data_IF_098523925813
#
_entry.id   IF_098523925813
#
_cell.length_a   1.000
_cell.length_b   1.000
_cell.length_c   1.000
_cell.angle_alpha   90.00
_cell.angle_beta   90.00
_cell.angle_gamma   90.00
#
_symmetry.space_group_name_H-M   'P 1'
#
loop_
_entity.id
_entity.type
_entity.pdbx_description
1 polymer ?
#
# COMPACT_ATOMS: atom_id res chain seq x y z
N UNK A 1 -38.82 1.14 -26.30
CA UNK A 1 -38.25 1.86 -26.38
C UNK A 1 -36.55 1.32 -26.20
N UNK A 2 -35.44 1.83 -26.38
CA UNK A 2 -34.16 1.34 -26.97
C UNK A 2 -33.81 1.06 -25.75
N UNK A 3 -32.71 -0.15 -25.19
CA UNK A 3 -32.20 -0.98 -24.59
C UNK A 3 -30.74 0.20 -24.61
N UNK A 4 -30.82 1.22 -23.44
CA UNK A 4 -29.30 1.44 -23.35
C UNK A 4 -28.10 0.37 -23.11
N UNK A 5 -27.53 0.48 -24.22
CA UNK A 5 -26.32 -0.33 -24.40
C UNK A 5 -25.12 0.49 -23.19
N UNK A 6 -25.04 -0.46 -22.18
CA UNK A 6 -24.07 -0.75 -21.38
C UNK A 6 -22.56 0.16 -21.96
N UNK A 7 -22.14 1.07 -21.40
CA UNK A 7 -20.82 1.28 -21.79
C UNK A 7 -19.28 0.31 -22.13
N UNK A 8 -18.87 0.39 -22.78
CA UNK A 8 -18.03 -0.66 -23.33
C UNK A 8 -16.77 -0.44 -22.20
N UNK A 9 -16.33 -1.18 -21.37
CA UNK A 9 -15.16 -0.75 -20.07
C UNK A 9 -14.37 -0.31 -21.24
N UNK A 10 -13.82 0.94 -21.05
CA UNK A 10 -12.50 1.13 -21.49
C UNK A 10 -11.40 0.71 -21.66
N UNK A 11 -10.45 0.59 -22.08
CA UNK A 11 -9.31 -0.51 -22.53
C UNK A 11 -8.64 -0.17 -21.33
N UNK A 12 -7.32 -1.13 -20.71
CA UNK A 12 -6.49 -0.67 -19.91
C UNK A 12 -5.75 0.88 -20.32
N UNK A 13 -5.25 1.51 -19.03
CA UNK A 13 -4.74 2.51 -20.21
C UNK A 13 -3.49 2.54 -20.97
N UNK A 14 -3.07 3.11 -22.27
CA UNK A 14 -1.80 2.31 -22.58
C UNK A 14 -0.49 3.55 -22.30
N UNK A 15 0.56 2.66 -21.71
CA UNK A 15 1.93 2.81 -20.44
C UNK A 15 2.26 3.82 -22.22
N UNK A 16 2.14 4.04 -22.84
CA UNK A 16 3.59 4.92 -23.63
C UNK A 16 2.60 6.11 -23.52
N UNK A 17 4.31 7.21 -23.90
CA UNK A 17 4.25 8.32 -23.67
C UNK A 17 4.01 9.05 -21.88
N UNK A 18 3.41 8.05 -21.08
CA UNK A 18 4.11 8.49 -19.73
C UNK A 18 4.89 8.54 -18.58
N UNK A 19 5.73 9.53 -18.24
CA UNK A 19 6.74 9.30 -17.88
C UNK A 19 6.36 8.30 -16.14
N UNK A 20 7.22 7.61 -15.87
CA UNK A 20 6.90 7.00 -14.05
C UNK A 20 8.07 7.54 -13.54
N UNK A 21 7.92 8.31 -12.87
CA UNK A 21 9.60 8.40 -11.76
C UNK A 21 9.42 7.67 -10.48
N UNK A 22 10.64 7.01 -10.47
CA UNK A 22 11.08 6.14 -8.98
C UNK A 22 11.84 6.77 -8.21
N UNK A 23 12.41 6.61 -7.00
CA UNK A 23 13.04 7.36 -6.34
C UNK A 23 14.70 7.40 -7.20
N UNK A 24 15.12 6.44 -7.47
CA UNK A 24 16.71 6.82 -8.45
C UNK A 24 16.41 7.37 -10.02
N UNK A 25 15.41 6.79 -10.30
CA UNK A 25 15.51 7.18 -11.79
C UNK A 25 14.01 7.08 -12.41
N UNK A 26 13.99 7.31 -13.84
CA UNK A 26 12.63 7.07 -14.88
C UNK A 26 12.71 5.99 -15.34
N UNK A 27 11.79 5.14 -15.16
CA UNK A 27 11.33 3.89 -15.44
C UNK A 27 11.30 4.17 -17.47
N UNK A 28 12.03 3.34 -18.30
CA UNK A 28 11.64 3.51 -19.26
C UNK A 28 10.79 2.52 -19.94
N UNK A 29 10.04 2.65 -20.92
CA UNK A 29 8.90 1.44 -21.53
C UNK A 29 9.10 0.44 -21.41
N UNK A 30 10.12 0.08 -21.69
CA UNK A 30 11.12 -1.73 -21.72
C UNK A 30 11.05 -2.36 -20.56
N UNK A 31 10.91 -1.13 -19.42
CA UNK A 31 11.15 -1.85 -18.07
C UNK A 31 9.56 -2.00 -17.19
N UNK A 32 8.56 -1.40 -17.78
CA UNK A 32 7.51 -1.65 -17.14
C UNK A 32 6.18 -2.91 -18.35
N UNK A 33 5.16 -3.49 -17.86
CA UNK A 33 4.13 -4.04 -17.96
C UNK A 33 3.18 -3.54 -17.59
N UNK A 34 1.96 -4.28 -17.86
CA UNK A 34 0.79 -3.66 -16.69
C UNK A 34 0.29 -4.75 -15.95
N UNK A 35 -0.54 -4.31 -15.06
CA UNK A 35 -0.91 -4.95 -13.84
C UNK A 35 -1.94 -5.69 -15.02
N UNK A 36 -2.60 -6.69 -14.45
CA UNK A 36 -3.74 -7.51 -15.07
C UNK A 36 -4.60 -7.71 -14.40
N UNK A 37 -5.60 -7.04 -14.67
CA UNK A 37 -7.09 -6.62 -13.87
C UNK A 37 -7.69 -7.67 -14.09
N UNK A 38 -8.81 -8.01 -13.00
CA UNK A 38 -9.71 -9.15 -12.39
C UNK A 38 -10.94 -8.32 -12.24
N UNK A 39 -12.17 -8.78 -11.93
CA UNK A 39 -13.39 -8.61 -11.52
C UNK A 39 -13.86 -9.73 -10.47
N UNK A 40 -14.70 -8.80 -10.00
CA UNK A 40 -15.82 -9.74 -8.76
C UNK A 40 -16.46 -10.56 -9.50
N UNK A 41 -17.17 -10.50 -10.68
CA UNK A 41 -17.81 -11.67 -11.61
C UNK A 41 -17.06 -12.58 -11.61
N UNK A 42 -15.87 -12.74 -12.10
CA UNK A 42 -15.20 -13.99 -12.37
C UNK A 42 -15.35 -15.26 -11.29
N UNK A 43 -15.04 -16.36 -11.91
CA UNK A 43 -15.05 -17.08 -11.10
C UNK A 43 -13.65 -17.37 -9.79
N UNK A 44 -14.10 -17.85 -8.74
CA UNK A 44 -13.23 -17.41 -7.63
C UNK A 44 -11.83 -18.62 -8.35
N UNK A 45 -12.38 -20.31 -8.51
CA UNK A 45 -11.22 -20.42 -8.66
C UNK A 45 -10.20 -19.89 -9.70
N UNK A 46 -10.38 -19.30 -10.83
CA UNK A 46 -9.80 -18.26 -11.50
C UNK A 46 -9.10 -17.10 -10.88
N UNK A 47 -9.93 -16.47 -9.75
CA UNK A 47 -9.09 -15.41 -9.23
C UNK A 47 -7.80 -16.20 -8.18
N UNK A 48 -8.06 -17.39 -7.96
CA UNK A 48 -7.34 -17.93 -6.84
C UNK A 48 -6.49 -18.30 -8.08
N UNK A 49 -6.04 -18.71 -8.83
CA UNK A 49 -5.13 -19.34 -9.86
C UNK A 49 -4.45 -18.08 -10.32
N UNK A 50 -5.07 -16.79 -10.48
CA UNK A 50 -4.11 -15.95 -11.00
C UNK A 50 -3.28 -14.89 -9.82
N UNK A 51 -3.65 -14.97 -8.50
CA UNK A 51 -3.18 -14.98 -7.45
C UNK A 51 -2.47 -15.62 -7.19
N UNK A 52 -2.11 -16.68 -7.34
CA UNK A 52 -0.99 -17.95 -6.78
C UNK A 52 0.16 -17.70 -7.77
N UNK A 53 -0.16 -17.56 -9.05
CA UNK A 53 0.59 -17.38 -10.09
C UNK A 53 1.50 -16.29 -10.23
N UNK A 54 0.80 -15.43 -10.19
CA UNK A 54 1.29 -13.49 -9.94
C UNK A 54 1.83 -13.12 -8.71
N UNK A 55 1.46 -13.40 -7.68
CA UNK A 55 1.66 -13.06 -6.32
C UNK A 55 0.46 -11.87 -5.88
N UNK A 56 0.29 -11.47 -6.92
CA UNK A 56 -0.66 -10.19 -6.70
C UNK A 56 -2.18 -10.92 -7.53
N UNK A 57 -3.29 -10.14 -7.35
CA UNK A 57 -4.40 -9.92 -7.85
C UNK A 57 -5.08 -8.26 -7.67
N UNK A 58 -4.86 -7.49 -9.23
CA UNK A 58 -5.78 -6.49 -9.10
C UNK A 58 -7.07 -7.09 -9.59
N UNK A 59 -8.10 -6.52 -7.83
CA UNK A 59 -9.94 -6.65 -8.45
C UNK A 59 -10.21 -5.50 -8.49
N UNK A 60 -11.02 -4.82 -9.51
CA UNK A 60 -11.48 -3.65 -10.26
C UNK A 60 -13.23 -3.48 -9.57
N UNK A 61 -13.42 -2.38 -9.11
CA UNK A 61 -14.48 -2.16 -8.39
C UNK A 61 -15.18 -2.74 -7.29
N UNK A 62 -14.16 -3.61 -6.38
CA UNK A 62 -14.74 -4.31 -5.51
C UNK A 62 -15.69 -3.41 -4.27
N UNK A 63 -14.83 -2.53 -3.62
CA UNK A 63 -15.56 -1.59 -2.95
C UNK A 63 -16.31 -0.47 -3.24
N UNK A 64 -17.77 -0.17 -2.72
CA UNK A 64 -18.13 1.18 -3.82
C UNK A 64 -17.06 1.98 -3.57
N UNK A 65 -17.80 3.09 -4.27
CA UNK A 65 -16.72 3.81 -5.01
C UNK A 65 -17.02 5.15 -4.02
N UNK A 66 -18.61 5.53 -3.41
CA UNK A 66 -18.96 6.44 -2.55
C UNK A 66 -18.44 6.27 -1.48
N UNK A 67 -18.00 5.28 -0.55
CA UNK A 67 -17.36 5.13 0.33
C UNK A 67 -15.82 5.14 0.71
N UNK A 68 -15.70 4.53 -0.21
CA UNK A 68 -13.70 5.16 -0.49
C UNK A 68 -13.59 6.89 -0.47
N UNK A 69 -14.64 7.35 -1.39
CA UNK A 69 -14.30 8.93 -1.75
C UNK A 69 -15.01 9.38 -0.27
N UNK A 70 -16.06 8.56 0.18
CA UNK A 70 -16.09 9.44 1.98
C UNK A 70 -15.09 9.08 2.93
N UNK A 71 -14.61 8.55 2.74
CA UNK A 71 -13.00 7.91 3.74
C UNK A 71 -12.04 9.03 3.37
N UNK A 72 -11.63 9.45 2.23
CA UNK A 72 -10.91 10.08 1.91
C UNK A 72 -10.77 11.50 2.14
N UNK A 73 -12.44 11.80 2.02
CA UNK A 73 -13.30 13.16 2.29
C UNK A 73 -12.42 13.46 3.78
N UNK A 74 -12.87 12.16 4.92
CA UNK A 74 -12.59 12.40 6.26
C UNK A 74 -11.25 12.05 6.84
N UNK A 75 -10.41 11.40 5.91
CA UNK A 75 -8.71 12.10 5.80
C UNK A 75 -8.40 13.27 5.97
N UNK A 76 -8.75 13.85 4.66
CA UNK A 76 -7.99 15.19 4.15
C UNK A 76 -8.84 15.91 4.76
N UNK A 77 -9.92 16.34 5.70
CA UNK A 77 -10.69 17.04 6.59
C UNK A 77 -9.72 16.96 7.63
N UNK A 78 -9.44 15.45 8.93
CA UNK A 78 -8.76 15.38 9.42
C UNK A 78 -7.38 16.12 9.16
N UNK A 79 -6.91 16.48 8.10
CA UNK A 79 -5.12 16.97 8.18
C UNK A 79 -5.49 18.84 7.98
N UNK A 80 -7.00 19.48 7.45
CA UNK A 80 -7.48 20.66 7.46
C UNK A 80 -6.25 21.60 8.31
N UNK A 81 -6.00 21.20 9.36
CA UNK A 81 -4.86 22.17 10.53
C UNK A 81 -3.52 22.08 9.92
N UNK A 82 -2.90 21.26 9.02
CA UNK A 82 -1.91 21.20 8.68
C UNK A 82 -1.53 22.06 7.33
N UNK A 83 -2.51 22.63 6.73
CA UNK A 83 -2.98 23.50 5.53
C UNK A 83 -2.02 22.64 4.43
N UNK A 84 -2.54 21.48 4.29
CA UNK A 84 -1.71 20.52 2.85
C UNK A 84 -2.46 20.64 2.05
N UNK A 85 -3.86 21.32 1.87
CA UNK A 85 -4.75 21.12 0.86
C UNK A 85 -5.16 22.64 0.17
N UNK A 86 -5.01 22.35 -0.84
CA UNK A 86 -5.22 23.79 -1.73
C UNK A 86 -6.21 24.51 -1.26
N UNK A 87 -6.51 25.89 -0.85
CA UNK A 87 -7.90 26.41 -0.45
C UNK A 87 -8.38 26.79 -1.67
N UNK A 88 -9.43 26.50 -1.40
CA UNK A 88 -10.68 26.56 -1.91
C UNK A 88 -10.98 25.47 -2.87
N UNK A 89 -10.34 24.34 -2.72
CA UNK A 89 -10.55 22.98 -3.01
C UNK A 89 -11.30 22.04 -2.28
N UNK A 90 -12.04 20.91 -3.04
CA UNK A 90 -12.86 19.76 -2.14
C UNK A 90 -11.47 19.52 -1.22
N UNK A 91 -11.36 19.19 0.45
CA UNK A 91 -11.19 17.86 0.62
C UNK A 91 -11.13 16.87 -0.19
N UNK A 92 -12.24 16.42 -0.31
CA UNK A 92 -12.35 14.98 -1.52
C UNK A 92 -11.45 14.45 -2.49
N UNK A 93 -11.47 16.21 -3.05
CA UNK A 93 -9.88 15.94 -4.05
C UNK A 93 -9.10 15.63 -4.05
N UNK A 94 -8.66 16.55 -2.73
CA UNK A 94 -7.23 16.02 -1.77
C UNK A 94 -6.35 16.69 -2.51
N UNK A 95 -6.31 17.95 -2.98
CA UNK A 95 -5.27 18.50 -3.91
C UNK A 95 -4.03 19.48 -3.35
N UNK A 96 -3.15 19.32 -3.09
CA UNK A 96 -1.61 19.65 -2.52
C UNK A 96 -1.63 21.24 -2.78
N UNK A 97 -1.40 21.85 -1.46
CA UNK A 97 -1.29 23.31 -1.91
C UNK A 97 0.24 23.63 -3.48
N UNK A 98 -0.12 24.17 -3.95
CA UNK A 98 1.20 24.32 -4.70
C UNK A 98 1.87 25.44 -3.84
N UNK A 99 1.40 26.06 -3.21
CA UNK A 99 2.46 27.15 -2.59
C UNK A 99 3.45 26.82 -1.63
N UNK A 100 3.06 25.36 -1.21
CA UNK A 100 3.85 24.96 -0.12
C UNK A 100 5.10 23.60 -0.70
N UNK A 101 6.02 23.64 0.14
CA UNK A 101 6.84 22.61 0.12
C UNK A 101 6.00 21.01 0.61
N UNK A 102 6.43 20.60 -0.64
CA UNK A 102 6.54 18.99 -0.44
C UNK A 102 6.94 18.32 0.59
N UNK A 103 8.30 18.47 0.67
CA UNK A 103 9.45 18.49 1.59
C UNK A 103 8.56 18.67 3.25
N UNK A 104 7.59 19.61 3.42
CA UNK A 104 7.01 19.97 4.26
C UNK A 104 5.96 19.21 5.00
N UNK A 105 5.71 17.85 4.12
CA UNK A 105 4.64 17.12 4.33
C UNK A 105 4.95 15.80 4.13
N UNK A 106 5.80 15.15 4.35
CA UNK A 106 6.09 14.02 4.23
C UNK A 106 5.09 13.18 4.55
N UNK A 107 5.19 11.73 3.89
CA UNK A 107 4.32 10.57 3.79
C UNK A 107 4.15 9.61 5.40
N UNK A 108 3.45 9.40 5.85
CA UNK A 108 3.58 8.31 6.80
C UNK A 108 4.13 6.61 6.41
N UNK A 109 5.14 6.44 7.48
CA UNK A 109 5.33 4.80 7.71
C UNK A 109 6.82 5.09 7.79
N UNK A 110 7.60 3.57 7.37
CA UNK A 110 9.03 3.31 7.41
C UNK A 110 9.79 4.65 7.17
N UNK A 111 10.53 5.19 8.12
CA UNK A 111 11.48 6.00 7.59
C UNK A 111 11.30 7.98 7.34
N UNK A 112 9.68 7.80 7.59
CA UNK A 112 8.67 9.19 7.47
C UNK A 112 9.29 10.01 8.64
N UNK A 113 9.72 10.19 9.91
CA UNK A 113 9.73 11.20 10.67
C UNK A 113 10.73 11.48 11.79
N UNK A 114 11.94 11.06 10.67
CA UNK A 114 13.55 11.19 11.37
C UNK A 114 13.68 12.58 11.63
N UNK A 115 13.06 13.20 11.13
CA UNK A 115 13.80 15.21 10.71
C UNK A 115 12.33 15.94 11.63
N UNK A 116 11.97 15.91 12.47
CA UNK A 116 11.12 16.70 13.49
C UNK A 116 12.27 16.50 14.71
N UNK A 117 12.77 17.47 14.39
CA UNK A 117 13.76 18.01 15.92
C UNK A 117 12.59 18.33 17.08
N UNK A 118 13.16 17.60 18.15
CA UNK A 118 12.44 17.78 19.39
C UNK A 118 11.95 19.28 19.86
N UNK A 119 10.66 19.83 19.78
CA UNK A 119 10.40 21.20 19.87
C UNK A 119 10.04 22.04 19.33
N UNK A 120 10.04 22.02 17.87
CA UNK A 120 9.78 22.45 16.40
C UNK A 120 8.47 21.94 16.08
N UNK A 121 7.42 22.78 16.52
CA UNK A 121 6.10 22.58 15.83
C UNK A 121 6.15 23.26 14.29
N UNK A 122 6.69 22.91 13.72
CA UNK A 122 6.43 23.28 12.18
C UNK A 122 5.26 22.44 11.85
N UNK A 123 4.97 23.13 10.45
CA UNK A 123 3.47 22.36 9.86
C UNK A 123 3.73 20.73 9.60
N UNK A 124 4.78 20.27 8.88
CA UNK A 124 5.07 18.66 9.07
C UNK A 124 4.87 17.76 10.55
N UNK A 125 5.02 18.78 11.52
CA UNK A 125 4.48 17.78 12.75
C UNK A 125 3.00 17.80 12.46
N UNK A 126 2.24 19.27 12.84
CA UNK A 126 0.89 18.88 12.32
C UNK A 126 0.54 17.93 11.85
N UNK A 127 0.46 18.21 10.31
CA UNK A 127 1.25 17.04 9.25
C UNK A 127 0.92 15.54 9.94
N UNK A 128 1.79 15.41 10.41
CA UNK A 128 2.51 13.69 10.58
C UNK A 128 1.57 13.09 11.96
N UNK A 129 1.47 14.32 13.02
CA UNK A 129 0.04 14.30 14.02
C UNK A 129 -0.99 13.89 13.80
N UNK A 130 -1.50 14.90 12.74
CA UNK A 130 -3.14 14.39 12.13
C UNK A 130 -3.32 13.26 11.65
N UNK A 131 -2.40 12.84 10.56
CA UNK A 131 -1.85 11.78 9.20
C UNK A 131 -2.02 10.64 10.63
N UNK A 132 -0.96 10.26 11.58
CA UNK A 132 -1.15 9.46 12.87
C UNK A 132 -2.76 9.59 13.37
N UNK A 133 -3.19 10.29 13.64
CA UNK A 133 -4.16 10.23 14.76
C UNK A 133 -5.46 9.85 13.86
N UNK A 134 -5.75 9.93 12.12
CA UNK A 134 -6.42 9.14 11.15
C UNK A 134 -6.34 7.56 11.86
N UNK A 135 -5.32 7.43 12.03
CA UNK A 135 -5.20 5.36 12.24
C UNK A 135 -6.36 4.92 13.10
N UNK A 136 -6.67 5.89 14.17
CA UNK A 136 -7.69 5.64 15.70
C UNK A 136 -9.24 6.11 15.28
N UNK A 137 -9.50 6.84 14.39
CA UNK A 137 -10.35 7.68 14.12
C UNK A 137 -11.68 6.74 13.53
N UNK A 138 -12.66 6.84 14.09
CA UNK A 138 -13.53 5.89 14.37
C UNK A 138 -14.33 5.95 13.02
N UNK A 139 -14.22 6.39 11.94
CA UNK A 139 -14.66 6.45 10.30
C UNK A 139 -13.69 5.19 10.12
N UNK A 140 -12.14 5.30 10.12
CA UNK A 140 -11.23 4.80 9.57
C UNK A 140 -11.18 3.29 10.25
N UNK A 141 -10.96 3.27 11.60
CA UNK A 141 -10.63 2.33 12.38
C UNK A 141 -11.75 1.28 12.79
N UNK A 142 -12.85 2.15 12.97
CA UNK A 142 -14.26 1.76 13.78
C UNK A 142 -14.13 2.12 15.30
N UNK A 143 -15.36 2.10 15.77
CA UNK A 143 -15.40 2.75 17.06
C UNK A 143 -15.77 1.53 18.01
N UNK A 144 -14.94 2.01 19.41
CA UNK A 144 -14.72 0.81 20.05
C UNK A 144 -15.99 0.05 20.84
N UNK A 145 -17.09 0.44 20.66
CA UNK A 145 -18.59 -0.04 20.85
C UNK A 145 -19.15 -0.81 19.76
N UNK A 146 -18.33 -0.82 18.58
CA UNK A 146 -19.26 -1.47 17.65
C UNK A 146 -19.86 -0.69 16.88
N UNK A 147 -20.74 0.28 17.01
CA UNK A 147 -21.15 1.04 16.34
C UNK A 147 -21.10 1.71 15.03
N UNK A 148 -19.57 2.28 14.92
CA UNK A 148 -19.44 2.14 13.93
C UNK A 148 -18.23 1.21 13.41
N UNK A 149 -18.59 0.83 11.91
CA UNK A 149 -17.39 -0.64 11.64
C UNK A 149 -16.21 0.07 11.51
N UNK A 150 -15.91 1.35 10.71
CA UNK A 150 -14.89 1.68 9.95
C UNK A 150 -14.54 1.55 8.87
N UNK A 151 -13.77 2.04 7.99
CA UNK A 151 -13.11 1.89 6.39
C UNK A 151 -12.59 0.15 6.72
N UNK A 152 -11.77 0.09 7.66
CA UNK A 152 -10.74 -1.12 7.80
C UNK A 152 -11.23 -2.12 7.33
N UNK A 153 -12.76 -2.42 8.30
CA UNK A 153 -13.69 -3.54 8.05
C UNK A 153 -14.70 -3.68 7.04
N UNK A 154 -14.24 -2.87 6.17
CA UNK A 154 -15.67 -2.91 5.65
C UNK A 154 -15.60 -4.23 5.14
N UNK A 155 -17.27 -4.32 4.60
CA UNK A 155 -18.07 -6.19 5.28
C UNK A 155 -17.37 -6.56 3.39
N UNK A 156 -17.57 -5.66 2.33
CA UNK A 156 -17.26 -6.39 1.16
C UNK A 156 -15.93 -6.90 0.94
N UNK A 157 -14.95 -6.24 1.36
CA UNK A 157 -13.58 -6.83 1.85
C UNK A 157 -13.65 -7.64 2.65
N UNK A 158 -13.82 -7.99 3.69
CA UNK A 158 -13.56 -8.94 4.59
C UNK A 158 -14.45 -10.31 4.47
N UNK A 159 -15.48 -10.23 3.73
CA UNK A 159 -16.52 -11.03 3.29
C UNK A 159 -15.82 -11.78 2.01
N UNK A 160 -14.96 -10.90 1.07
CA UNK A 160 -14.45 -11.30 -0.23
C UNK A 160 -13.01 -12.10 0.31
N UNK A 161 -12.17 -11.59 1.35
CA UNK A 161 -10.84 -12.23 1.41
C UNK A 161 -11.39 -13.81 2.39
N UNK A 162 -12.61 -13.85 2.98
CA UNK A 162 -13.05 -14.59 3.75
C UNK A 162 -13.34 -15.91 2.68
N UNK A 163 -13.79 -15.48 1.93
CA UNK A 163 -14.22 -16.72 0.99
C UNK A 163 -13.36 -16.94 -0.10
N UNK A 164 -12.54 -15.62 -0.42
CA UNK A 164 -11.26 -16.36 -1.31
C UNK A 164 -9.77 -16.78 -0.94
N UNK A 165 -10.04 -16.61 0.27
CA UNK A 165 -8.52 -17.66 0.67
C UNK A 165 -9.54 -18.95 1.27
N UNK A 166 -10.25 -19.05 1.99
CA UNK A 166 -11.17 -20.34 2.41
C UNK A 166 -10.96 -20.42 3.83
N UNK A 167 -10.04 -18.82 4.51
CA UNK A 167 -10.28 -19.14 6.23
C UNK A 167 -11.55 -18.84 6.64
N UNK A 168 -12.66 -18.67 5.72
CA UNK A 168 -14.12 -18.55 6.65
C UNK A 168 -13.73 -17.29 7.62
N UNK A 169 -14.46 -17.96 8.92
CA UNK A 169 -14.89 -17.21 10.49
C UNK A 169 -13.23 -17.01 10.96
N UNK A 170 -12.53 -17.73 10.61
CA UNK A 170 -10.56 -18.03 10.96
C UNK A 170 -10.21 -16.33 10.19
N UNK A 171 -11.18 -15.44 9.18
CA UNK A 171 -10.26 -14.67 8.22
C UNK A 171 -10.14 -13.30 9.57
N UNK A 172 -8.87 -12.94 9.78
CA UNK A 172 -8.92 -11.94 10.77
C UNK A 172 -8.40 -10.67 10.26
N UNK A 173 -8.63 -9.48 10.31
CA UNK A 173 -7.81 -7.99 9.82
C UNK A 173 -7.43 -8.06 10.78
N UNK A 174 -6.29 -7.68 10.54
CA UNK A 174 -5.31 -7.10 11.91
C UNK A 174 -5.15 -5.74 11.79
N UNK A 175 -5.11 -5.05 13.34
CA UNK A 175 -5.66 -3.49 13.36
C UNK A 175 -4.19 -2.73 13.42
N UNK A 176 -3.17 -3.32 12.83
CA UNK A 176 -1.99 -2.66 12.13
C UNK A 176 -2.44 -2.36 10.77
N UNK A 177 -3.14 -1.27 10.40
CA UNK A 177 -3.40 -0.38 8.80
C UNK A 177 -1.84 0.39 8.77
N UNK A 178 -2.14 0.88 7.51
CA UNK A 178 -0.67 1.89 7.30
C UNK A 178 -1.66 3.07 5.84
N UNK A 179 -2.16 4.10 6.79
CA UNK A 179 -2.88 5.05 5.91
C UNK A 179 -2.01 5.74 5.78
N UNK A 180 -1.35 5.74 3.95
CA UNK A 180 -0.08 6.25 3.48
C UNK A 180 -0.51 7.63 2.56
N UNK A 181 -0.09 8.95 2.79
CA UNK A 181 -0.26 9.97 1.83
C UNK A 181 1.05 9.86 1.17
N UNK A 182 0.96 10.16 -0.40
CA UNK A 182 1.85 10.65 -0.92
C UNK A 182 1.77 12.14 -1.58
N UNK A 183 2.41 12.88 -0.79
CA UNK A 183 2.19 14.47 -1.89
C UNK A 183 3.23 14.26 -2.98
N UNK A 184 2.49 15.53 -3.76
CA UNK A 184 3.20 15.51 -4.94
C UNK A 184 5.24 15.80 -5.02
N UNK A 185 5.33 14.85 -5.68
CA UNK A 185 7.29 15.28 -5.92
C UNK A 185 8.53 14.29 -5.12
N UNK A 186 7.42 14.15 -3.40
CA UNK A 186 7.89 13.40 -2.59
C UNK A 186 8.55 12.82 -2.68
N UNK A 187 9.77 11.35 -1.86
CA UNK A 187 9.82 10.44 -2.11
C UNK A 187 8.75 9.19 -2.21
N UNK A 188 9.11 8.71 -3.01
CA UNK A 188 8.14 7.24 -2.70
C UNK A 188 8.32 6.09 -1.65
N UNK A 189 7.32 5.35 -1.53
CA UNK A 189 8.14 3.85 -1.15
C UNK A 189 8.92 3.22 -1.82
N UNK A 190 9.93 2.82 -1.27
CA UNK A 190 10.84 1.63 -1.53
C UNK A 190 10.88 0.42 -1.55
N UNK A 191 11.81 -0.04 -2.47
CA UNK A 191 11.95 -1.39 -2.74
C UNK A 191 11.36 -2.59 -1.48
N UNK A 192 10.41 -3.34 -1.32
CA UNK A 192 10.06 -4.11 0.04
C UNK A 192 9.29 -4.99 -0.27
N UNK A 193 9.25 -6.35 0.53
CA UNK A 193 7.83 -7.42 0.62
C UNK A 193 7.49 -7.08 2.22
N UNK A 194 6.00 -7.50 2.28
CA UNK A 194 5.36 -7.62 3.69
C UNK A 194 5.95 -8.08 4.45
N UNK A 195 6.67 -9.23 4.58
CA UNK A 195 7.21 -10.70 5.48
C UNK A 195 8.41 -10.28 6.45
N UNK A 196 8.61 -8.94 5.37
CA UNK A 196 10.34 -8.18 5.90
C UNK A 196 9.76 -7.35 7.28
N UNK A 197 8.39 -7.63 7.83
CA UNK A 197 8.10 -6.37 8.63
C UNK A 197 6.72 -7.51 9.60
N UNK A 198 6.62 -8.70 8.85
CA UNK A 198 5.30 -9.91 9.91
C UNK A 198 6.13 -11.19 10.26
N UNK A 199 7.62 -11.08 10.32
CA UNK A 199 8.56 -11.94 10.67
C UNK A 199 8.13 -13.03 12.10
N UNK A 200 7.22 -12.51 13.05
CA UNK A 200 7.00 -13.85 13.71
C UNK A 200 5.84 -14.34 13.38
N UNK A 201 5.36 -14.26 12.41
CA UNK A 201 3.72 -15.26 11.76
C UNK A 201 4.36 -15.78 10.73
N UNK A 202 3.48 -17.30 10.23
CA UNK A 202 3.84 -17.41 8.75
C UNK A 202 3.84 -16.81 8.01
N UNK A 203 4.00 -16.95 6.72
CA UNK A 203 4.06 -15.80 5.64
C UNK A 203 2.70 -16.02 4.76
N UNK A 204 1.40 -16.48 5.19
CA UNK A 204 0.50 -16.40 4.74
C UNK A 204 -0.20 -15.45 5.16
N UNK A 205 -0.47 -14.09 5.17
CA UNK A 205 -1.01 -13.35 5.10
C UNK A 205 -1.32 -12.23 3.92
N UNK A 206 -2.55 -11.99 3.74
CA UNK A 206 -2.73 -11.48 2.32
C UNK A 206 -3.41 -9.79 2.87
N UNK A 207 -2.12 -8.94 2.38
CA UNK A 207 -1.97 -7.78 2.21
C UNK A 207 -3.18 -7.14 1.17
N UNK A 208 -4.31 -6.25 1.48
CA UNK A 208 -5.14 -5.42 0.57
C UNK A 208 -4.69 -4.13 0.42
N UNK A 209 -4.29 -3.54 -0.53
CA UNK A 209 -3.84 -2.40 -0.66
C UNK A 209 -4.72 -1.75 -1.60
N UNK A 210 -5.65 -0.84 -0.68
CA UNK A 210 -6.61 -0.11 -1.23
C UNK A 210 -6.19 1.44 -1.54
N UNK A 211 -6.42 1.79 -2.91
CA UNK A 211 -6.64 3.03 -3.39
C UNK A 211 -7.29 3.90 -2.81
N UNK A 212 -6.86 5.23 -1.74
CA UNK A 212 -8.42 5.94 -1.67
C UNK A 212 -8.68 7.14 -1.98
N UNK A 213 -9.13 6.88 -3.34
CA UNK A 213 -9.17 7.45 -4.54
C UNK A 213 -8.38 7.38 -6.14
N UNK A 214 -9.30 8.12 -7.33
CA UNK A 214 -8.38 7.83 -8.47
C UNK A 214 -7.04 8.20 -8.18
N UNK A 215 -6.13 7.29 -8.87
CA UNK A 215 -4.85 7.76 -9.23
C UNK A 215 -4.16 7.28 -10.63
N UNK A 216 -3.74 7.89 -11.02
CA UNK A 216 -3.26 8.16 -12.25
C UNK A 216 -2.32 6.94 -12.57
N UNK A 217 -1.90 7.07 -13.94
CA UNK A 217 -0.38 6.30 -13.65
C UNK A 217 1.10 6.96 -13.04
N UNK A 218 0.67 7.94 -13.55
CA UNK A 218 2.04 8.82 -12.89
C UNK A 218 1.54 9.30 -11.07
N UNK A 219 0.22 9.11 -10.63
CA UNK A 219 0.41 9.43 -9.65
C UNK A 219 0.62 9.06 -8.25
N UNK A 220 1.36 8.17 -8.67
CA UNK A 220 2.28 7.85 -6.98
C UNK A 220 1.83 6.38 -7.03
N UNK A 221 0.93 5.42 -7.60
CA UNK A 221 0.36 4.36 -6.92
C UNK A 221 1.43 3.01 -7.01
N UNK A 222 0.94 2.21 -6.28
CA UNK A 222 2.19 0.88 -6.08
C UNK A 222 1.84 0.31 -7.26
N UNK A 223 3.52 0.02 -7.87
CA UNK A 223 4.49 -0.87 -8.42
C UNK A 223 4.87 -2.24 -8.01
N UNK A 224 4.33 -3.12 -8.91
CA UNK A 224 4.39 -4.20 -8.10
C UNK A 224 5.95 -5.41 -9.08
N UNK A 225 6.90 -6.31 -8.41
CA UNK A 225 7.52 -6.40 -9.56
C UNK A 225 7.30 -7.82 -9.71
N UNK A 226 7.27 -7.76 -11.94
CA UNK A 226 7.07 -9.11 -12.19
C UNK A 226 7.77 -10.85 -11.70
N UNK A 227 7.37 -11.68 -11.23
CA UNK A 227 7.90 -12.84 -10.68
C UNK A 227 8.38 -12.16 -9.05
N UNK A 228 7.68 -11.05 -8.65
CA UNK A 228 8.59 -10.83 -7.22
C UNK A 228 8.33 -11.75 -6.48
N UNK A 229 7.28 -12.05 -6.12
CA UNK A 229 7.05 -13.41 -4.84
C UNK A 229 8.07 -14.25 -4.96
N UNK A 230 8.41 -14.86 -5.77
CA UNK A 230 9.85 -16.08 -6.15
C UNK A 230 10.92 -15.63 -5.58
N UNK A 231 10.79 -14.13 -6.59
CA UNK A 231 12.50 -13.14 -6.13
C UNK A 231 12.37 -13.15 -4.52
N UNK A 232 11.15 -12.54 -3.90
CA UNK A 232 11.13 -12.06 -2.85
C UNK A 232 11.18 -13.44 -2.00
N UNK A 233 10.94 -14.73 -2.23
CA UNK A 233 11.38 -15.94 -1.32
C UNK A 233 12.61 -16.44 -1.09
N UNK A 234 13.46 -16.63 -2.57
CA UNK A 234 14.95 -16.84 -2.86
C UNK A 234 15.47 -15.91 -2.07
N UNK A 235 15.32 -14.20 -2.21
CA UNK A 235 15.55 -13.50 -1.48
C UNK A 235 15.73 -13.70 0.22
N UNK A 236 14.21 -13.86 0.45
CA UNK A 236 14.69 -14.40 2.06
C UNK A 236 15.17 -15.37 2.67
N UNK A 237 15.04 -16.66 1.96
CA UNK A 237 15.57 -18.28 2.15
C UNK A 237 17.38 -18.13 1.71
N UNK A 238 17.62 -17.01 0.93
CA UNK A 238 19.39 -17.00 0.74
C UNK A 238 20.02 -16.47 2.16
N UNK A 239 19.38 -15.41 2.49
CA UNK A 239 19.34 -14.58 3.90
C UNK A 239 19.32 -15.65 4.78
N UNK A 240 18.56 -16.70 5.05
CA UNK A 240 18.05 -17.56 6.38
C UNK A 240 19.17 -18.04 6.27
N UNK A 241 19.71 -18.87 5.11
CA UNK A 241 20.49 -19.64 4.77
C UNK A 241 22.30 -19.03 4.99
N UNK A 242 22.52 -18.26 4.87
CA UNK A 242 23.53 -17.41 5.56
C UNK A 242 23.73 -17.30 6.77
N UNK A 243 22.82 -17.03 7.34
CA UNK A 243 22.64 -16.42 8.48
C UNK A 243 22.58 -17.78 9.66
N UNK A 244 22.17 -18.94 9.23
CA UNK A 244 22.79 -20.26 9.72
C UNK A 244 23.82 -20.58 9.80
N UNK A 245 24.41 -20.67 8.11
CA UNK A 245 25.85 -20.53 8.18
C UNK A 245 26.86 -20.24 9.41
N UNK A 246 26.22 -18.93 9.67
CA UNK A 246 27.08 -18.21 10.74
C UNK A 246 26.82 -18.33 12.01
N UNK A 247 25.82 -19.41 12.08
CA UNK A 247 25.41 -19.76 13.63
C UNK A 247 24.41 -19.05 14.52
N UNK A 248 23.59 -18.18 14.23
CA UNK A 248 22.45 -17.54 14.01
C UNK A 248 21.27 -18.40 14.44
N UNK A 249 20.94 -18.19 15.81
CA UNK A 249 20.05 -18.39 15.71
C UNK A 249 18.63 -17.76 14.99
N UNK A 250 17.18 -18.63 15.02
CA UNK A 250 16.05 -18.47 14.29
C UNK A 250 15.71 -16.58 14.42
N UNK A 251 15.99 -16.66 15.91
CA UNK A 251 15.41 -15.24 16.39
C UNK A 251 16.55 -14.21 15.92
N UNK A 252 17.60 -14.52 16.32
CA UNK A 252 18.73 -13.27 15.85
C UNK A 252 18.83 -13.22 14.28
N UNK A 253 18.50 -14.59 13.09
CA UNK A 253 18.47 -14.87 12.09
C UNK A 253 16.87 -13.39 11.97
N UNK A 254 15.85 -13.52 12.25
CA UNK A 254 14.97 -12.61 12.12
C UNK A 254 15.06 -10.97 12.18
N UNK A 255 15.81 -10.97 13.56
CA UNK A 255 16.24 -9.60 14.19
C UNK A 255 17.47 -8.85 13.10
N UNK A 256 18.03 -10.10 12.63
CA UNK A 256 19.45 -9.48 11.85
C UNK A 256 18.47 -9.48 10.37
N UNK A 257 17.84 -9.75 9.90
CA UNK A 257 17.04 -9.55 8.59
C UNK A 257 16.76 -7.91 8.73
N UNK A 258 16.10 -7.71 9.67
CA UNK A 258 15.58 -6.16 9.48
C UNK A 258 16.93 -5.04 9.95
N UNK A 259 17.81 -5.62 10.39
CA UNK A 259 18.92 -4.63 10.66
C UNK A 259 19.81 -4.28 9.43
N UNK A 260 20.01 -5.58 8.60
CA UNK A 260 20.90 -5.96 7.09
C UNK A 260 19.72 -4.94 6.08
N UNK A 261 18.84 -5.59 6.39
CA UNK A 261 18.16 -4.18 4.89
C UNK A 261 17.77 -3.36 5.89
N UNK A 262 18.29 -1.85 5.24
CA UNK A 262 18.21 -0.83 5.45
C UNK A 262 17.70 -0.54 6.64
N UNK A 263 17.61 0.40 7.24
CA UNK A 263 17.23 1.14 8.62
C UNK A 263 15.81 1.16 8.59
N UNK A 264 15.22 0.27 7.44
CA UNK A 264 13.59 0.89 6.84
C UNK A 264 12.73 -0.21 6.94
N UNK A 265 13.52 -1.27 6.89
CA UNK A 265 13.16 -2.77 6.50
C UNK A 265 12.95 -3.04 4.91
N UNK A 266 13.41 -1.76 4.04
CA UNK A 266 13.18 -1.73 2.62
C UNK A 266 14.38 -2.82 1.85
N UNK A 267 14.25 -3.30 0.73
CA UNK A 267 15.15 -4.24 0.30
C UNK A 267 16.35 -3.08 -0.91
N UNK A 268 15.99 -1.86 -0.41
CA UNK A 268 16.58 -0.55 -1.34
C UNK A 268 15.49 0.35 -1.52
N UNK A 269 15.94 1.84 -1.78
CA UNK A 269 15.33 2.57 -2.02
C UNK A 269 14.84 2.89 -3.62
N UNK A 270 15.35 2.23 -4.39
CA UNK A 270 15.92 2.44 -6.03
C UNK A 270 14.62 1.37 -7.04
N UNK A 271 13.86 1.34 -7.17
CA UNK A 271 13.30 0.85 -8.39
C UNK A 271 13.69 0.04 -9.50
N UNK A 272 14.60 1.29 -10.11
CA UNK A 272 14.88 1.10 -11.48
C UNK A 272 16.12 0.61 -11.33
N UNK A 273 17.53 0.36 -10.42
CA UNK A 273 18.13 0.00 -10.60
C UNK A 273 17.88 -1.46 -9.84
N UNK A 274 17.14 -1.75 -8.76
CA UNK A 274 16.53 -3.03 -8.64
C UNK A 274 16.17 -3.80 -9.74
N UNK A 275 15.39 -3.45 -10.19
CA UNK A 275 14.19 -3.99 -11.58
C UNK A 275 15.51 -4.46 -12.85
N UNK A 276 16.62 -3.51 -12.92
CA UNK A 276 17.58 -3.54 -14.02
C UNK A 276 18.31 -5.03 -13.52
N UNK A 277 18.73 -4.82 -12.10
CA UNK A 277 19.97 -5.98 -11.22
C UNK A 277 19.45 -7.02 -11.66
N UNK A 278 17.95 -7.20 -11.19
CA UNK A 278 17.38 -8.83 -11.52
C UNK A 278 16.56 -8.96 -12.70
N UNK A 279 16.76 -7.86 -13.98
CA UNK A 279 16.78 -8.41 -15.33
C UNK A 279 15.16 -8.21 -15.32
N UNK A 280 14.50 -7.69 -14.26
CA UNK A 280 12.62 -7.90 -14.06
C UNK A 280 12.20 -6.27 -14.45
N UNK A 281 10.71 -6.69 -14.75
CA UNK A 281 9.69 -5.10 -15.15
C UNK A 281 9.04 -5.21 -13.82
N UNK A 282 8.48 -3.91 -14.14
CA UNK A 282 7.63 -2.94 -13.05
C UNK A 282 6.32 -3.54 -13.87
N UNK A 283 5.56 -4.26 -12.83
CA UNK A 283 4.03 -3.94 -13.49
C UNK A 283 3.18 -3.01 -12.52
N UNK A 284 2.79 -1.98 -13.82
CA UNK A 284 1.62 -0.85 -12.96
C UNK A 284 0.35 -0.25 -13.50
N UNK A 285 -0.15 0.13 -12.89
CA UNK A 285 -1.70 0.45 -13.44
C UNK A 285 -2.05 1.82 -13.01
N UNK A 286 -3.07 2.64 -13.69
CA UNK A 286 -3.50 3.30 -12.82
C UNK A 286 -4.76 2.54 -12.33
N UNK A 287 -5.72 3.44 -11.16
CA UNK A 287 -6.43 2.80 -9.65
C UNK A 287 -7.49 4.14 -10.00
N UNK A 288 -8.69 3.45 -9.75
CA UNK A 288 -9.80 3.82 -9.68
C UNK A 288 -10.42 3.76 -8.32
N UNK A 289 -11.03 4.64 -7.37
CA UNK A 289 -11.83 4.41 -6.33
C UNK A 289 -12.67 3.17 -6.07
N UNK A 290 -12.36 2.14 -5.42
CA UNK A 290 -13.08 1.13 -5.44
C UNK A 290 -12.50 -0.27 -5.61
N UNK A 291 -11.10 0.38 -6.35
CA UNK A 291 -10.02 -1.28 -6.49
C UNK A 291 -9.19 -1.50 -5.63
N UNK A 292 -9.12 -2.65 -5.51
CA UNK A 292 -8.28 -3.36 -4.66
C UNK A 292 -6.86 -3.95 -5.36
N UNK A 293 -5.66 -4.28 -4.84
CA UNK A 293 -4.88 -4.94 -4.97
C UNK A 293 -4.73 -5.67 -3.90
N UNK A 294 -4.72 -6.99 -3.97
CA UNK A 294 -4.50 -8.15 -3.10
C UNK A 294 -3.05 -8.56 -3.51
N UNK A 295 -1.92 -8.86 -2.19
CA UNK A 295 -0.72 -9.51 -2.61
C UNK A 295 0.16 -10.30 -1.62
N UNK A 296 0.65 -10.89 -2.18
CA UNK A 296 0.88 -12.24 -0.75
C UNK A 296 2.20 -11.59 -0.12
N UNK A 297 2.57 -11.89 1.02
CA UNK A 297 3.40 -11.89 2.17
C UNK A 297 5.34 -11.78 1.05
N UNK A 298 5.44 -11.93 0.32
CA UNK A 298 6.93 -12.28 -0.32
C UNK A 298 6.43 -11.34 -1.87
N UNK A 299 5.46 -10.86 -2.14
CA UNK A 299 5.07 -9.83 -2.94
C UNK A 299 5.88 -8.61 -3.25
N UNK A 300 7.55 -8.75 -3.88
CA UNK A 300 8.18 -7.47 -4.05
C UNK A 300 7.17 -6.17 -4.53
N UNK A 301 6.79 -5.36 -3.95
CA UNK A 301 6.31 -4.29 -4.77
C UNK A 301 7.13 -2.98 -4.16
N UNK A 302 6.96 -1.62 -4.52
CA UNK A 302 7.32 -0.32 -4.39
C UNK A 302 6.15 0.71 -4.99
N UNK A 303 6.46 2.11 -5.07
CA UNK A 303 5.34 2.86 -6.12
C UNK A 303 6.06 4.27 -6.13
N UNK A 304 5.87 4.42 -6.98
CA UNK A 304 6.26 5.17 -8.34
C UNK A 304 6.33 6.55 -7.16
N UNK A 305 7.22 7.63 -7.80
CA UNK A 305 6.87 8.89 -6.96
C UNK A 305 5.29 9.77 -8.00
N UNK A 306 4.56 10.91 -7.01
CA UNK A 306 3.46 11.33 -7.18
C UNK A 306 4.02 12.36 -8.49
N UNK A 307 3.62 12.53 -9.37
CA UNK A 307 3.08 13.08 -10.84
C UNK A 307 2.17 13.70 -10.88
N UNK A 308 1.01 13.72 -10.38
CA UNK A 308 -0.23 13.69 -10.35
C UNK A 308 -0.50 15.06 -11.18
N UNK A 309 -0.46 15.28 -12.60
CA UNK A 309 -0.82 16.87 -13.23
C UNK A 309 -1.97 17.67 -12.76
N UNK A 310 -2.98 17.21 -11.59
CA UNK A 310 -3.56 18.26 -11.22
C UNK A 310 -3.47 17.86 -9.55
N UNK A 311 -2.14 18.07 -9.23
CA UNK A 311 -1.06 17.94 -7.89
C UNK A 311 -2.28 17.17 -7.11
N UNK A 312 -2.99 15.96 -7.09
CA UNK A 312 -3.56 15.38 -6.04
C UNK A 312 -2.57 14.63 -5.41
N UNK A 313 -3.20 14.42 -4.21
CA UNK A 313 -2.28 13.64 -3.11
C UNK A 313 -2.62 12.25 -3.10
N UNK A 314 -1.49 11.30 -3.27
CA UNK A 314 -1.95 9.74 -3.74
C UNK A 314 -2.34 9.52 -2.12
N UNK A 315 -3.63 8.85 -1.78
CA UNK A 315 -3.83 8.42 -0.45
C UNK A 315 -4.18 6.88 -0.61
N UNK A 316 -3.68 5.67 0.08
CA UNK A 316 -3.66 4.09 -0.11
C UNK A 316 -3.95 4.20 1.62
N UNK A 317 -4.22 2.74 1.44
CA UNK A 317 -4.37 1.90 2.78
C UNK A 317 -3.98 0.59 2.67
N UNK A 318 -2.69 -0.01 3.47
CA UNK A 318 -2.25 -1.64 3.28
C UNK A 318 -3.63 -2.01 4.41
N UNK A 319 -3.80 -2.43 4.18
CA UNK A 319 -5.51 -3.52 5.58
C UNK A 319 -4.62 -4.93 5.15
N UNK A 320 -4.34 -5.46 5.97
CA UNK A 320 -3.94 -7.20 6.10
C UNK A 320 -4.74 -8.19 6.63
N UNK A 321 -4.57 -8.88 6.44
CA UNK A 321 -5.43 -10.17 6.90
C UNK A 321 -4.61 -11.52 7.19
N UNK A 322 -5.06 -12.15 8.30
CA UNK A 322 -4.29 -13.37 8.27
C UNK A 322 -5.07 -14.55 8.97
N UNK A 323 -5.08 -15.73 9.10
CA UNK A 323 -5.55 -16.78 9.16
C UNK A 323 -5.22 -17.02 10.81
N UNK A 324 -6.59 -16.86 11.46
CA UNK A 324 -6.13 -16.68 13.01
C UNK A 324 -6.15 -18.13 13.90
N UNK A 325 -6.68 -18.93 12.79
CA UNK A 325 -6.01 -20.24 13.47
C UNK A 325 -4.78 -21.02 13.40
N UNK A 326 -3.82 -20.23 12.56
CA UNK A 326 -2.08 -20.31 12.38
C UNK A 326 -1.59 -19.29 13.08
N UNK A 327 -0.21 -19.67 12.90
CA UNK A 327 0.69 -18.67 13.88
C UNK A 327 0.49 -17.64 12.92
N UNK A 328 0.16 -16.26 13.75
CA UNK A 328 0.52 -14.86 12.94
C UNK A 328 1.29 -13.91 14.06
N UNK A 329 2.02 -12.82 13.45
CA UNK A 329 2.47 -12.05 14.08
C UNK A 329 1.47 -10.87 14.79
N UNK A 330 1.16 -11.60 15.90
CA UNK A 330 0.27 -10.91 16.96
C UNK A 330 0.83 -9.58 17.28
N UNK A 331 2.02 -8.93 17.00
CA UNK A 331 2.48 -7.30 17.30
C UNK A 331 1.69 -6.74 16.49
N UNK A 332 1.41 -6.60 15.06
CA UNK A 332 0.04 -6.18 14.35
C UNK A 332 -1.53 -6.60 14.84
N UNK A 333 -1.75 -6.89 16.19
CA UNK A 333 -2.65 -6.62 17.29
C UNK A 333 -3.00 -5.16 17.66
N UNK A 334 -2.45 -4.29 17.15
CA UNK A 334 -2.01 -2.91 17.95
C UNK A 334 -2.18 -1.48 16.58
N UNK A 335 -2.83 -0.63 16.32
CA UNK A 335 -2.89 0.54 15.98
C UNK A 335 -1.23 0.76 15.67
N UNK A 336 -1.36 1.60 14.24
CA UNK A 336 0.10 1.98 13.71
C UNK A 336 0.72 3.20 14.74
N UNK A 337 1.43 3.10 15.29
CA UNK A 337 2.02 3.99 15.81
C UNK A 337 3.29 4.91 15.41
N UNK A 338 4.07 5.88 15.88
CA UNK A 338 5.52 6.05 15.35
C UNK A 338 6.36 5.53 16.74
N UNK A 339 7.44 5.18 16.20
CA UNK A 339 8.80 4.27 17.32
C UNK A 339 8.48 3.21 17.80
N UNK A 340 7.36 2.49 17.95
CA UNK A 340 6.36 1.16 18.33
C UNK A 340 7.39 0.04 18.15
N UNK A 341 8.33 0.02 17.40
CA UNK A 341 9.33 -0.86 17.31
C UNK A 341 8.79 -2.09 16.55
N UNK A 342 8.04 -1.96 15.10
CA UNK A 342 7.50 -2.73 13.83
C UNK A 342 8.06 -2.14 12.97
#
# INVERSE_FOLDING_TARGET
MPHAESPTPAGPPTIAGVQLHVNDDLLSPNEVDQLIPSYPTEDLEVLRKRYRENGYLLLKGILPREDVLAAREAYFKSLEPSGVIKPGTSPRDGIFDDAKSPGDYPGIGAGSVKNSRPGERDRSAIFADQALKAHTEDWYAGSEDGKVQGFCNHPALRDFVAKFTGWGENTLPVKRSLLRNNTPRNKAIGVHYDQSFMRYGEPTSVTAWVPMGDVRLQGGGLIYMQDGEKLGEEIENEFTAQAKAKGMSDEETRNAFNANMMTTGFLCDGPADFGRRYGKKWLVSAYEAGDVVFHTAHMIHASTKNFDPEGRIRLGTDLRFVDKSRPWDTRWDKHYSFNDGI
#
